data_IF_273699057196
#
_entry.id   IF_273699057196
#
_cell.length_a   1.000
_cell.length_b   1.000
_cell.length_c   1.000
_cell.angle_alpha   90.00
_cell.angle_beta   90.00
_cell.angle_gamma   90.00
#
_symmetry.space_group_name_H-M   'P 1'
#
loop_
_entity.id
_entity.type
_entity.pdbx_description
1 polymer ?
#
# COMPACT_ATOMS: atom_id res chain seq x y z
N UNK A 1 -24.36 8.58 -9.28
CA UNK A 1 -23.71 7.88 -9.97
C UNK A 1 -23.28 6.81 -9.21
N UNK A 2 -22.85 5.45 -9.98
CA UNK A 2 -23.17 4.01 -9.11
C UNK A 2 -22.47 3.81 -8.05
N UNK A 3 -22.91 3.61 -6.84
CA UNK A 3 -21.83 3.41 -5.91
C UNK A 3 -20.55 2.75 -5.96
N UNK A 4 -21.00 1.20 -6.75
CA UNK A 4 -19.79 0.45 -6.82
C UNK A 4 -18.73 0.55 -7.73
N UNK A 5 -19.10 1.92 -8.70
CA UNK A 5 -17.69 2.45 -10.03
C UNK A 5 -17.11 3.47 -8.93
N UNK A 6 -17.76 4.05 -8.31
CA UNK A 6 -16.97 4.89 -7.33
C UNK A 6 -15.94 4.35 -5.82
N UNK A 7 -16.62 3.00 -5.09
CA UNK A 7 -15.70 2.10 -4.50
C UNK A 7 -14.28 1.26 -5.33
N UNK A 8 -14.89 1.21 -6.30
CA UNK A 8 -14.18 0.39 -7.34
C UNK A 8 -12.44 1.65 -7.71
N UNK A 9 -13.20 2.72 -7.95
CA UNK A 9 -11.95 3.65 -8.30
C UNK A 9 -11.01 4.30 -7.13
N UNK A 10 -12.12 4.60 -5.62
CA UNK A 10 -11.10 4.80 -4.88
C UNK A 10 -10.23 3.17 -4.10
N UNK A 11 -10.69 2.08 -4.66
CA UNK A 11 -9.96 0.66 -4.25
C UNK A 11 -8.49 0.64 -5.70
N UNK A 12 -9.13 1.34 -6.37
CA UNK A 12 -7.86 1.24 -7.64
C UNK A 12 -6.91 1.78 -7.44
N UNK A 13 -7.14 3.76 -6.85
CA UNK A 13 -6.25 4.21 -6.68
C UNK A 13 -5.38 4.01 -5.17
N UNK A 14 -5.62 3.39 -4.51
CA UNK A 14 -5.59 3.33 -3.13
C UNK A 14 -4.31 1.82 -3.59
N UNK A 15 -5.00 0.16 -4.12
CA UNK A 15 -3.94 -0.59 -4.28
C UNK A 15 -2.45 0.24 -5.59
N UNK A 16 -2.89 1.61 -6.45
CA UNK A 16 -2.22 1.69 -7.44
C UNK A 16 -1.06 2.71 -6.22
N UNK A 17 -1.39 3.11 -5.68
CA UNK A 17 -0.44 4.29 -4.81
C UNK A 17 0.51 3.05 -4.03
N UNK A 18 0.07 2.68 -3.41
CA UNK A 18 0.68 1.39 -2.46
C UNK A 18 1.84 0.39 -3.42
N UNK A 19 1.47 0.41 -4.87
CA UNK A 19 2.25 -0.28 -6.01
C UNK A 19 3.57 0.70 -6.58
N UNK A 20 3.28 1.73 -6.45
CA UNK A 20 4.58 3.03 -6.88
C UNK A 20 4.88 3.48 -5.19
N UNK A 21 4.15 3.47 -4.15
CA UNK A 21 5.17 3.95 -2.85
C UNK A 21 6.06 2.91 -2.77
N UNK A 22 6.06 1.07 -2.95
CA UNK A 22 6.90 0.34 -2.63
C UNK A 22 8.08 0.38 -3.58
N UNK A 23 8.54 0.62 -4.07
CA UNK A 23 10.00 1.20 -4.69
C UNK A 23 10.56 2.77 -4.26
N UNK A 24 9.83 3.66 -3.67
CA UNK A 24 10.08 4.53 -2.35
C UNK A 24 10.33 4.09 -1.36
N UNK A 25 9.59 3.49 -0.60
CA UNK A 25 10.03 2.65 0.44
C UNK A 25 11.20 2.14 0.30
N UNK A 26 11.57 1.03 -0.75
CA UNK A 26 12.68 0.00 -0.76
C UNK A 26 13.88 1.32 -1.26
N UNK A 27 13.63 2.45 -1.47
CA UNK A 27 14.52 3.46 -1.95
C UNK A 27 15.28 4.12 -0.53
N UNK A 28 14.28 4.15 0.46
CA UNK A 28 14.23 4.99 1.97
C UNK A 28 14.99 3.98 2.43
N UNK A 29 14.51 2.60 2.63
CA UNK A 29 15.40 1.68 3.35
C UNK A 29 16.86 1.38 2.78
N UNK A 30 17.33 1.61 1.37
CA UNK A 30 18.60 1.88 0.75
C UNK A 30 19.25 3.19 1.41
N UNK A 31 18.31 4.31 1.59
CA UNK A 31 19.42 5.05 2.13
C UNK A 31 19.70 5.58 4.05
N UNK A 32 18.53 4.39 4.48
CA UNK A 32 18.76 4.65 5.97
C UNK A 32 19.75 3.18 6.11
N UNK A 33 20.16 2.38 5.17
CA UNK A 33 20.94 1.29 5.63
C UNK A 33 22.39 1.29 5.23
N UNK A 34 22.35 2.48 4.21
CA UNK A 34 23.58 2.55 2.83
C UNK A 34 23.65 1.08 2.36
N UNK A 35 22.76 0.40 1.82
CA UNK A 35 22.77 -0.74 1.33
C UNK A 35 22.52 -0.37 -0.20
N UNK A 36 22.81 -0.92 -1.51
CA UNK A 36 22.49 -0.90 -2.82
C UNK A 36 20.72 -1.07 -2.99
N UNK A 37 20.20 -0.52 -3.60
CA UNK A 37 18.35 -0.74 -3.88
C UNK A 37 18.25 -2.51 -4.21
N UNK A 38 18.99 -2.77 -4.98
CA UNK A 38 18.71 -4.27 -5.39
C UNK A 38 18.92 -5.77 -4.48
N UNK A 39 19.95 -5.23 -3.31
CA UNK A 39 19.51 -5.83 -2.17
C UNK A 39 18.04 -5.73 -1.48
N UNK A 40 17.65 -4.51 -1.17
CA UNK A 40 16.33 -4.30 -0.60
C UNK A 40 15.32 -5.34 -1.74
N UNK A 41 15.62 -5.12 -2.82
CA UNK A 41 14.94 -5.43 -3.86
C UNK A 41 14.66 -7.30 -3.70
N UNK A 42 15.61 -7.80 -3.89
CA UNK A 42 16.04 -8.88 -3.82
C UNK A 42 15.49 -9.48 -2.34
N UNK A 43 15.57 -8.80 -1.30
CA UNK A 43 15.02 -9.22 -0.11
C UNK A 43 13.76 -9.28 -0.18
N UNK A 44 12.90 -8.24 -0.83
CA UNK A 44 11.78 -8.56 -1.06
C UNK A 44 11.15 -8.98 -1.61
N UNK A 45 11.44 -10.03 -2.47
CA UNK A 45 11.33 -10.60 -3.70
C UNK A 45 11.43 -11.94 -2.90
N UNK A 46 12.36 -12.40 -2.38
CA UNK A 46 13.02 -13.87 -1.49
C UNK A 46 12.43 -14.11 -0.63
N UNK A 47 12.07 -13.28 0.27
CA UNK A 47 11.51 -13.48 2.09
C UNK A 47 10.60 -12.90 2.11
N UNK A 48 9.26 -13.30 2.26
CA UNK A 48 8.63 -12.91 3.12
C UNK A 48 7.91 -12.46 4.17
N UNK A 49 8.87 -12.49 5.12
CA UNK A 49 8.83 -11.83 6.45
C UNK A 49 9.32 -9.99 6.00
N UNK A 50 10.05 -9.83 5.15
CA UNK A 50 10.22 -8.71 4.57
C UNK A 50 9.28 -8.17 3.56
N UNK A 51 8.67 -8.74 2.74
CA UNK A 51 7.72 -8.63 2.00
C UNK A 51 6.69 -8.16 2.60
N UNK A 52 5.77 -8.33 3.74
CA UNK A 52 4.99 -7.89 4.82
C UNK A 52 5.23 -6.54 5.29
N UNK A 53 6.51 -6.70 5.80
CA UNK A 53 6.80 -5.01 6.40
C UNK A 53 6.82 -4.22 5.40
N UNK A 54 7.47 -4.59 4.18
CA UNK A 54 7.75 -3.18 3.12
C UNK A 54 6.42 -2.91 2.42
N UNK A 55 5.69 -4.08 2.06
CA UNK A 55 4.10 -3.64 1.63
C UNK A 55 2.82 -2.76 2.93
N UNK A 56 3.28 -2.99 4.33
CA UNK A 56 2.76 -2.34 5.49
C UNK A 56 3.15 -1.17 5.35
N UNK A 57 4.65 -0.83 4.90
CA UNK A 57 4.94 0.44 5.05
C UNK A 57 4.69 1.20 3.94
N UNK A 58 4.15 0.79 2.76
CA UNK A 58 3.97 1.28 1.35
C UNK A 58 2.03 1.34 1.53
N UNK A 59 1.71 0.71 2.47
CA UNK A 59 0.25 1.35 2.77
C UNK A 59 0.09 3.14 3.09
N UNK A 60 1.28 4.03 3.94
CA UNK A 60 0.97 4.32 4.69
C UNK A 60 0.56 5.93 3.87
N UNK A 61 0.81 6.15 2.66
CA UNK A 61 0.40 6.96 1.65
C UNK A 61 -1.02 6.94 0.95
N UNK A 62 -2.03 6.04 1.95
CA UNK A 62 -3.09 5.60 1.11
C UNK A 62 -4.01 6.76 2.45
N UNK A 63 -3.43 6.78 3.73
CA UNK A 63 -4.20 7.81 4.43
C UNK A 63 -4.16 9.55 3.92
N UNK A 64 -3.33 9.72 3.30
CA UNK A 64 -2.90 10.78 2.48
C UNK A 64 -4.64 11.10 1.63
N UNK A 65 -4.87 10.26 0.56
CA UNK A 65 -6.03 10.03 -0.56
C UNK A 65 -7.14 9.89 0.82
N UNK A 66 -7.19 8.98 1.67
CA UNK A 66 -8.11 8.37 2.66
C UNK A 66 -8.70 9.87 3.18
N UNK A 67 -7.63 10.75 3.65
CA UNK A 67 -8.10 11.99 4.00
C UNK A 67 -8.47 13.18 3.16
N UNK A 68 -7.80 13.06 1.80
CA UNK A 68 -7.98 13.76 0.91
C UNK A 68 -10.04 14.03 0.12
N UNK A 69 -9.66 12.55 -0.21
CA UNK A 69 -11.50 12.03 -0.09
C UNK A 69 -12.62 12.50 1.16
N UNK A 70 -12.16 12.13 2.29
CA UNK A 70 -13.00 12.44 3.26
C UNK A 70 -13.06 13.99 3.19
N UNK A 71 -12.58 14.53 3.38
CA UNK A 71 -12.84 16.37 3.35
C UNK A 71 -13.23 16.78 1.93
N UNK A 72 -13.60 15.76 0.94
CA UNK A 72 -14.52 16.45 -0.07
C UNK A 72 -15.70 15.35 -0.43
N UNK A 73 -16.27 14.76 0.98
CA UNK A 73 -17.17 14.42 1.15
C UNK A 73 -17.66 13.03 0.17
N UNK A 74 -16.32 12.51 0.27
CA UNK A 74 -16.34 11.83 -1.17
C UNK A 74 -16.59 9.85 -0.02
N UNK A 75 -17.53 10.14 0.57
CA UNK A 75 -17.27 8.85 1.95
C UNK A 75 -17.31 7.46 1.02
N UNK A 76 -18.22 7.55 -0.43
CA UNK A 76 -17.77 6.01 -0.99
C UNK A 76 -16.60 5.79 -1.84
N UNK A 77 -15.63 6.32 -2.02
CA UNK A 77 -14.19 6.66 -2.82
C UNK A 77 -13.41 6.25 -1.47
N UNK A 78 -13.47 7.06 -0.33
CA UNK A 78 -12.62 7.30 0.87
C UNK A 78 -12.56 5.59 1.58
N UNK A 79 -14.04 4.90 1.25
CA UNK A 79 -14.19 3.75 1.83
C UNK A 79 -13.38 2.69 0.59
N UNK A 80 -13.29 2.78 -0.22
CA UNK A 80 -12.68 2.24 -1.32
C UNK A 80 -11.13 2.14 -1.21
N UNK A 81 -11.16 3.28 -0.65
CA UNK A 81 -9.49 3.53 -0.53
C UNK A 81 -9.00 2.43 0.39
N UNK A 82 -9.83 2.56 1.66
CA UNK A 82 -9.67 1.36 2.46
C UNK A 82 -9.51 0.05 2.57
N UNK A 83 -10.62 -0.03 1.47
CA UNK A 83 -10.86 -1.61 0.95
C UNK A 83 -9.30 -2.06 0.54
N UNK A 84 -8.84 -1.46 -0.46
CA UNK A 84 -7.64 -1.71 -0.67
C UNK A 84 -6.29 -1.92 -0.33
N UNK A 85 -6.49 -1.21 1.09
CA UNK A 85 -5.42 -2.22 2.07
C UNK A 85 -5.48 -3.32 2.85
N UNK A 86 -7.27 -3.57 2.78
CA UNK A 86 -7.67 -4.80 3.51
C UNK A 86 -7.34 -6.04 2.39
N UNK A 87 -7.02 -5.74 1.33
CA UNK A 87 -6.90 -7.10 0.56
C UNK A 87 -4.96 -7.80 0.64
N UNK A 88 -4.64 -6.85 1.99
CA UNK A 88 -3.25 -7.36 2.34
C UNK A 88 -3.24 -7.73 3.56
N UNK A 89 -4.45 -7.92 4.16
CA UNK A 89 -4.59 -8.70 5.69
C UNK A 89 -4.37 -10.22 5.44
N UNK A 90 -4.63 -11.01 4.32
CA UNK A 90 -4.88 -12.55 3.91
C UNK A 90 -3.39 -12.69 4.05
N UNK A 91 -2.60 -11.95 2.85
CA UNK A 91 -1.23 -12.01 3.03
C UNK A 91 -0.32 -11.65 4.10
N UNK A 92 -0.58 -11.03 4.74
CA UNK A 92 0.22 -10.21 6.30
C UNK A 92 -0.15 -11.76 7.25
N UNK A 93 -1.47 -12.16 7.41
CA UNK A 93 -1.63 -13.33 7.94
C UNK A 93 -1.05 -14.41 7.77
N UNK A 94 -0.84 -14.98 6.47
CA UNK A 94 -0.26 -16.23 6.01
C UNK A 94 1.14 -16.16 6.26
N UNK A 95 1.91 -15.14 5.57
CA UNK A 95 3.43 -14.78 6.19
C UNK A 95 3.73 -14.56 7.63
N UNK A 96 3.18 -14.49 8.16
CA UNK A 96 3.15 -14.46 9.88
C UNK A 96 2.70 -15.34 11.25
N UNK A 97 2.10 -16.50 10.34
CA UNK A 97 1.38 -17.72 10.74
C UNK A 97 2.38 -18.39 10.56
#
# INVERSE_FOLDING_TARGET
>A
MNQLKETMFGMAVGFVTMCLCLPVVLWIMSLAYSYEFAYFWKQFMNYSVYTSKYLSLACIPNLFWFYFFLNRERWTVARGVIFSVLVLVPFAIYVNF
#
